data_IF_332134586266
#
_entry.id   IF_332134586266
#
_cell.length_a   1.000
_cell.length_b   1.000
_cell.length_c   1.000
_cell.angle_alpha   90.00
_cell.angle_beta   90.00
_cell.angle_gamma   90.00
#
_symmetry.space_group_name_H-M   'P 1'
#
loop_
_entity.id
_entity.type
_entity.pdbx_description
1 polymer ?
#
# COMPACT_ATOMS: atom_id res chain seq x y z
N UNK A 1 13.61 -4.32 13.26
CA UNK A 1 13.04 -5.15 11.78
C UNK A 1 12.61 -3.81 11.18
N UNK A 2 12.78 -3.96 9.75
CA UNK A 2 12.10 -2.84 8.53
C UNK A 2 10.73 -2.81 8.19
N UNK A 3 10.06 -2.41 9.08
CA UNK A 3 8.66 -2.84 8.17
C UNK A 3 8.33 -2.14 6.78
N UNK A 4 7.92 -2.71 6.01
CA UNK A 4 7.58 -2.69 4.15
C UNK A 4 6.54 -2.96 3.69
N UNK A 5 5.94 -2.17 2.83
CA UNK A 5 5.30 -2.68 1.68
C UNK A 5 5.72 -3.11 0.15
N UNK A 6 5.32 -4.43 0.07
CA UNK A 6 5.90 -5.04 -1.38
C UNK A 6 4.43 -5.05 -2.02
N UNK A 7 4.92 -4.48 -3.53
CA UNK A 7 3.77 -4.28 -4.55
C UNK A 7 4.87 -5.18 -6.16
N UNK A 8 3.86 -5.31 -6.56
CA UNK A 8 4.05 -5.71 -7.83
C UNK A 8 5.08 -4.81 -8.57
N UNK A 9 5.93 -5.64 -9.41
CA UNK A 9 6.96 -4.92 -10.44
C UNK A 9 5.89 -4.11 -11.52
N UNK A 10 6.50 -2.29 -11.35
CA UNK A 10 5.78 -1.33 -12.01
C UNK A 10 4.71 -1.04 -10.99
N UNK A 11 3.72 -1.39 -10.11
CA UNK A 11 2.60 -1.12 -9.44
C UNK A 11 3.10 0.27 -8.92
N UNK A 12 4.25 0.64 -8.29
CA UNK A 12 4.55 1.79 -7.48
C UNK A 12 4.45 2.79 -9.06
N UNK A 13 4.98 3.04 -10.09
CA UNK A 13 4.91 3.91 -11.06
C UNK A 13 3.14 3.90 -11.27
N UNK A 14 2.43 3.26 -11.30
CA UNK A 14 0.78 3.21 -11.56
C UNK A 14 0.51 3.92 -10.17
N UNK A 15 0.83 3.84 -8.90
CA UNK A 15 0.34 4.28 -7.77
C UNK A 15 0.59 5.76 -8.28
N UNK A 16 2.27 6.17 -8.38
CA UNK A 16 2.82 7.35 -8.29
C UNK A 16 2.16 8.21 -9.17
N UNK A 17 1.65 7.85 -10.58
CA UNK A 17 0.59 8.79 -11.82
C UNK A 17 -0.66 8.40 -11.14
N UNK A 18 -1.75 7.50 -10.12
CA UNK A 18 -2.44 8.00 -9.65
C UNK A 18 -2.79 8.55 -8.62
N UNK A 19 -1.76 9.14 -8.03
CA UNK A 19 -1.52 9.69 -6.72
C UNK A 19 -0.93 11.13 -6.96
N UNK A 20 -0.74 11.33 -8.67
CA UNK A 20 -0.05 12.96 -8.78
C UNK A 20 1.32 12.97 -7.91
N UNK A 21 2.37 11.94 -7.57
CA UNK A 21 3.55 11.79 -6.74
C UNK A 21 4.76 11.24 -7.78
N UNK A 22 5.94 11.61 -6.80
CA UNK A 22 7.26 10.73 -7.63
C UNK A 22 7.03 9.35 -7.20
N UNK A 23 7.78 8.62 -8.08
CA UNK A 23 8.07 7.34 -7.30
C UNK A 23 9.02 7.08 -6.24
N UNK A 24 9.37 7.92 -5.91
CA UNK A 24 10.26 8.15 -5.07
C UNK A 24 9.96 7.94 -3.36
N UNK A 25 8.40 8.99 -3.85
CA UNK A 25 7.70 9.24 -2.59
C UNK A 25 6.97 8.09 -2.60
N UNK A 26 6.66 7.11 -3.19
CA UNK A 26 5.83 6.03 -2.71
C UNK A 26 7.03 5.08 -2.56
N UNK A 27 7.82 4.56 -2.98
CA UNK A 27 9.39 3.95 -2.31
C UNK A 27 9.38 4.20 -1.15
N UNK A 28 9.52 5.30 -0.42
CA UNK A 28 9.93 6.00 0.97
C UNK A 28 8.64 5.95 1.96
N UNK A 29 7.25 6.10 1.32
CA UNK A 29 5.79 5.30 1.79
C UNK A 29 5.69 4.33 2.35
N UNK A 30 6.21 3.32 0.91
CA UNK A 30 6.11 1.89 1.07
C UNK A 30 7.15 1.23 2.57
N UNK A 31 8.08 2.45 2.52
CA UNK A 31 9.44 1.85 3.69
C UNK A 31 8.96 2.71 5.06
N UNK A 32 7.78 3.14 5.36
CA UNK A 32 7.63 3.30 7.15
C UNK A 32 8.55 4.61 6.85
N UNK A 33 9.68 5.44 5.97
CA UNK A 33 10.58 6.48 6.07
C UNK A 33 9.10 7.88 6.69
N UNK A 34 8.22 8.06 5.81
CA UNK A 34 7.23 9.46 6.17
C UNK A 34 6.33 9.04 6.48
N UNK A 35 5.59 9.54 7.61
CA UNK A 35 3.86 9.67 7.93
C UNK A 35 2.85 10.27 7.75
N UNK A 36 3.01 11.13 6.34
CA UNK A 36 2.28 11.94 6.21
C UNK A 36 0.81 11.88 5.43
N UNK A 37 0.02 12.79 5.44
CA UNK A 37 -1.04 12.03 4.70
C UNK A 37 -1.30 11.31 3.69
N UNK A 38 -0.65 12.20 2.50
CA UNK A 38 -0.07 11.22 1.32
C UNK A 38 0.47 9.81 1.42
N UNK A 39 1.53 9.68 2.61
CA UNK A 39 2.08 8.81 2.60
C UNK A 39 1.33 7.64 2.97
N UNK A 40 0.60 7.51 4.15
CA UNK A 40 -0.71 6.79 4.52
C UNK A 40 -1.66 6.47 3.31
N UNK A 41 -2.20 7.46 2.73
CA UNK A 41 -2.75 7.17 1.33
C UNK A 41 -2.12 6.27 0.37
N UNK A 42 -0.98 6.39 0.17
CA UNK A 42 -0.18 5.60 -0.73
C UNK A 42 -0.11 4.47 0.07
N UNK A 43 0.61 3.80 1.18
CA UNK A 43 0.31 2.35 1.83
C UNK A 43 -1.10 1.61 1.50
N UNK A 44 -2.50 2.66 1.77
CA UNK A 44 -3.63 2.01 1.41
C UNK A 44 -3.86 1.72 0.10
N UNK A 45 -3.23 2.50 -0.85
CA UNK A 45 -3.58 2.35 -1.97
C UNK A 45 -2.75 0.86 -2.55
N UNK A 46 -1.34 1.05 -2.01
CA UNK A 46 -0.52 -0.22 -2.18
C UNK A 46 -1.06 -0.98 -1.98
N UNK A 47 -1.36 -1.48 -0.63
CA UNK A 47 -2.59 -2.39 0.06
C UNK A 47 -3.91 -2.96 -0.75
N UNK A 48 -4.31 -2.03 -1.26
CA UNK A 48 -5.67 -2.24 -2.03
C UNK A 48 -5.54 -2.67 -3.32
N UNK A 49 -4.51 -2.91 -4.12
CA UNK A 49 -3.73 -3.24 -5.28
C UNK A 49 -3.14 -4.53 -5.51
N UNK A 50 -3.34 -5.07 -4.31
CA UNK A 50 -2.34 -6.63 -4.07
C UNK A 50 -1.29 -6.33 -3.27
N UNK A 51 -0.64 -5.46 -2.61
CA UNK A 51 0.42 -5.34 -1.94
C UNK A 51 0.33 -5.88 -0.55
N UNK A 52 1.10 -6.78 -0.29
CA UNK A 52 1.84 -7.17 1.49
C UNK A 52 2.70 -6.63 1.48
N UNK A 53 2.97 -6.43 3.36
CA UNK A 53 3.15 -5.32 4.11
C UNK A 53 3.95 -7.22 5.17
N UNK A 54 5.49 -6.55 4.29
CA UNK A 54 6.80 -7.25 5.04
C UNK A 54 7.58 -6.77 6.21
N UNK A 55 7.36 -7.48 7.22
CA UNK A 55 8.32 -6.99 8.23
C UNK A 55 7.89 -6.51 9.75
N UNK A 56 6.75 -7.54 9.64
CA UNK A 56 6.46 -7.59 11.00
C UNK A 56 5.87 -9.32 11.05
N UNK A 57 6.53 -10.30 12.06
CA UNK A 57 5.28 -11.54 12.32
C UNK A 57 5.13 -10.91 13.58
N UNK A 58 4.13 -11.35 14.01
CA UNK A 58 3.37 -12.72 14.09
C UNK A 58 1.75 -12.69 13.97
N UNK A 59 1.59 -13.60 12.82
CA UNK A 59 0.23 -14.12 12.39
C UNK A 59 -0.93 -13.23 13.29
N UNK A 60 -1.82 -12.49 12.49
CA UNK A 60 -3.10 -12.77 13.14
C UNK A 60 -4.29 -12.40 11.71
N UNK A 61 -4.72 -13.00 11.43
CA UNK A 61 -6.26 -13.02 10.98
C UNK A 61 -6.82 -11.89 11.54
N UNK A 62 -7.94 -10.67 10.38
CA UNK A 62 -8.58 -10.30 10.69
C UNK A 62 -9.08 -9.27 9.27
N UNK A 63 -10.55 -10.08 8.78
CA UNK A 63 -11.21 -8.85 7.88
C UNK A 63 -10.43 -7.59 7.26
N UNK A 64 -10.48 -8.20 6.03
CA UNK A 64 -11.35 -7.33 4.89
C UNK A 64 -12.55 -8.08 4.15
N UNK A 65 -13.26 -8.54 4.69
CA UNK A 65 -14.71 -8.61 3.47
C UNK A 65 -15.31 -7.46 2.74
N UNK A 66 -14.74 -7.22 1.34
CA UNK A 66 -15.16 -6.46 0.70
C UNK A 66 -16.11 -6.67 0.23
N UNK A 67 -17.14 -6.50 0.82
CA UNK A 67 -18.63 -6.10 1.09
C UNK A 67 -18.74 -4.55 -0.39
N UNK A 68 -19.05 -5.58 -1.69
CA UNK A 68 -19.96 -4.85 -2.51
C UNK A 68 -19.63 -5.95 -3.86
N UNK A 69 -20.79 -6.14 -3.65
CA UNK A 69 -21.75 -7.32 -4.61
C UNK A 69 -22.27 -6.22 -5.09
N UNK A 70 -22.58 -5.84 -6.22
CA UNK A 70 -23.66 -5.11 -7.01
C UNK A 70 -24.84 -5.72 -7.45
N UNK A 71 -25.95 -4.79 -6.73
CA UNK A 71 -27.02 -4.43 -7.72
C UNK A 71 -27.58 -5.30 -9.10
N UNK A 72 -28.44 -5.87 -9.06
CA UNK A 72 -29.99 -6.30 -9.74
C UNK A 72 -30.38 -7.18 -9.54
#
# INVERSE_FOLDING_TARGET
MKRRIVVEHGEVKRIALLMNCTSETVSRALAYKKDTRLAKAIRKMALLRGGSEVGDEPVNNGNHESGLVKTV
#
